data_IF_111358382633
#
_entry.id   IF_111358382633
#
_cell.length_a   1.000
_cell.length_b   1.000
_cell.length_c   1.000
_cell.angle_alpha   90.00
_cell.angle_beta   90.00
_cell.angle_gamma   90.00
#
_symmetry.space_group_name_H-M   'P 1'
#
loop_
_entity.id
_entity.type
_entity.pdbx_description
1 polymer ?
#
# COMPACT_ATOMS: atom_id res chain seq x y z
N UNK A 1 -39.73 -37.87 13.04
CA UNK A 1 -38.44 -37.52 13.58
C UNK A 1 -38.29 -36.03 12.48
N UNK A 2 -38.05 -35.26 12.19
CA UNK A 2 -37.74 -34.28 11.69
C UNK A 2 -36.47 -34.23 11.04
N UNK A 3 -36.39 -34.87 9.67
CA UNK A 3 -34.93 -34.48 8.92
C UNK A 3 -35.10 -33.63 8.37
N UNK A 4 -33.83 -32.66 7.85
CA UNK A 4 -33.60 -31.84 7.38
C UNK A 4 -33.12 -31.79 5.68
N UNK A 5 -34.27 -31.42 4.65
CA UNK A 5 -34.06 -31.89 3.06
C UNK A 5 -32.88 -30.68 3.12
N UNK A 6 -32.44 -31.52 2.23
CA UNK A 6 -30.70 -31.10 1.57
C UNK A 6 -31.41 -30.63 -0.11
N UNK A 7 -32.01 -30.76 -0.37
CA UNK A 7 -32.67 -30.34 -2.02
C UNK A 7 -32.56 -28.88 -2.32
N UNK A 8 -31.70 -28.61 -2.73
CA UNK A 8 -31.02 -27.31 -3.11
C UNK A 8 -32.37 -26.30 -3.32
N UNK A 9 -32.38 -24.85 -2.76
CA UNK A 9 -33.32 -24.00 -1.97
C UNK A 9 -34.62 -24.40 -1.36
N UNK A 10 -34.43 -25.44 -0.37
CA UNK A 10 -35.40 -26.19 -0.17
C UNK A 10 -35.15 -26.14 1.82
N UNK A 11 -34.25 -26.42 1.98
CA UNK A 11 -33.52 -26.04 3.72
C UNK A 11 -34.58 -26.83 4.65
N UNK A 12 -35.81 -26.99 4.53
CA UNK A 12 -37.05 -27.15 5.45
C UNK A 12 -36.74 -28.87 6.38
N UNK A 13 -37.33 -29.09 7.45
CA UNK A 13 -37.41 -29.84 8.45
C UNK A 13 -38.61 -30.53 7.48
N UNK A 14 -38.36 -31.90 7.41
CA UNK A 14 -39.72 -32.75 6.84
C UNK A 14 -39.77 -34.15 7.60
N UNK A 15 -41.19 -34.77 7.65
CA UNK A 15 -41.48 -36.10 8.33
C UNK A 15 -41.41 -37.28 7.03
N UNK A 16 -40.93 -38.43 7.26
CA UNK A 16 -40.50 -39.07 6.19
C UNK A 16 -41.69 -39.75 6.21
N UNK A 17 -42.83 -39.80 6.96
CA UNK A 17 -43.93 -40.14 6.68
C UNK A 17 -45.04 -39.94 6.16
N UNK A 18 -44.49 -38.62 6.07
CA UNK A 18 -45.67 -37.29 5.42
C UNK A 18 -45.45 -36.58 4.62
N UNK A 19 -44.22 -37.35 3.19
CA UNK A 19 -43.34 -36.79 2.06
C UNK A 19 -44.04 -37.35 0.76
N UNK A 20 -44.39 -36.75 0.46
CA UNK A 20 -45.47 -36.57 -0.88
C UNK A 20 -44.70 -35.83 -2.05
N UNK A 21 -45.14 -36.38 -3.17
CA UNK A 21 -44.14 -35.41 -4.17
C UNK A 21 -44.37 -34.54 -4.51
N UNK A 22 -45.45 -33.37 -3.79
CA UNK A 22 -45.78 -32.42 -3.96
C UNK A 22 -45.04 -31.38 -2.54
N UNK A 23 -44.42 -32.26 -1.82
CA UNK A 23 -44.14 -31.43 -0.44
C UNK A 23 -42.93 -30.52 -0.44
N UNK A 24 -41.90 -30.81 -1.47
CA UNK A 24 -40.44 -30.19 -1.99
C UNK A 24 -40.82 -29.18 -2.45
N UNK A 25 -40.31 -28.31 -2.68
CA UNK A 25 -39.87 -26.85 -3.50
C UNK A 25 -38.33 -26.88 -3.69
N UNK A 26 -37.26 -27.13 -5.09
CA UNK A 26 -36.72 -26.88 -5.16
C UNK A 26 -36.28 -26.81 -6.59
N UNK A 27 -34.54 -26.23 -6.67
CA UNK A 27 -33.77 -26.96 -8.34
C UNK A 27 -33.35 -27.69 -8.27
N UNK A 28 -33.90 -28.51 -9.52
CA UNK A 28 -33.18 -30.01 -9.47
C UNK A 28 -31.32 -29.22 -11.00
N UNK A 29 -31.14 -28.13 -11.02
CA UNK A 29 -30.24 -27.86 -11.60
C UNK A 29 -29.16 -27.29 -11.00
N UNK A 30 -27.90 -26.48 -11.47
CA UNK A 30 -26.97 -26.52 -10.94
C UNK A 30 -26.95 -24.77 -10.98
N UNK A 31 -26.47 -24.11 -9.84
CA UNK A 31 -25.96 -22.28 -9.86
C UNK A 31 -25.49 -22.47 -11.43
N UNK A 32 -26.02 -21.06 -12.20
CA UNK A 32 -25.47 -20.35 -13.89
C UNK A 32 -25.36 -19.01 -13.41
N UNK A 33 -23.91 -18.63 -13.27
CA UNK A 33 -23.39 -17.44 -13.35
C UNK A 33 -23.11 -16.97 -14.51
N UNK A 34 -23.61 -15.70 -15.32
CA UNK A 34 -23.53 -15.32 -16.71
C UNK A 34 -23.75 -14.26 -16.80
N UNK A 35 -22.84 -13.07 -17.15
CA UNK A 35 -23.39 -11.50 -17.75
C UNK A 35 -24.05 -11.00 -16.46
N UNK A 36 -23.31 -11.39 -15.49
CA UNK A 36 -23.48 -10.27 -14.12
C UNK A 36 -25.14 -11.15 -13.55
N UNK A 37 -25.27 -11.90 -14.31
CA UNK A 37 -26.80 -12.57 -13.84
C UNK A 37 -26.72 -14.06 -13.53
N UNK A 38 -27.61 -14.23 -12.06
CA UNK A 38 -27.37 -15.39 -11.23
C UNK A 38 -28.33 -15.95 -11.33
N UNK A 39 -29.03 -17.25 -11.68
CA UNK A 39 -29.87 -18.33 -11.50
C UNK A 39 -29.24 -19.47 -11.58
N UNK A 40 -30.21 -20.55 -11.87
CA UNK A 40 -30.53 -22.21 -11.77
C UNK A 40 -30.67 -22.43 -13.41
N UNK A 41 -29.56 -23.32 -13.80
CA UNK A 41 -30.05 -23.81 -15.01
C UNK A 41 -31.51 -24.33 -15.63
N UNK A 42 -32.11 -24.91 -14.43
CA UNK A 42 -33.76 -25.73 -14.47
C UNK A 42 -34.76 -24.37 -14.69
N UNK A 43 -34.63 -23.02 -14.56
CA UNK A 43 -35.69 -22.56 -14.65
C UNK A 43 -35.16 -21.03 -15.19
N UNK A 44 -36.00 -20.12 -15.84
CA UNK A 44 -35.03 -19.13 -16.30
C UNK A 44 -35.33 -17.38 -15.50
N UNK A 45 -35.25 -17.88 -14.46
CA UNK A 45 -35.64 -16.81 -13.35
C UNK A 45 -33.78 -16.22 -13.18
N UNK A 46 -33.79 -15.19 -13.34
CA UNK A 46 -32.32 -14.70 -13.14
C UNK A 46 -32.23 -13.12 -12.35
N UNK A 47 -30.98 -13.11 -11.56
CA UNK A 47 -30.97 -11.82 -10.62
C UNK A 47 -29.23 -11.58 -10.63
N UNK A 48 -29.63 -10.19 -10.76
CA UNK A 48 -27.63 -9.19 -10.44
C UNK A 48 -27.57 -9.57 -8.97
N UNK A 49 -28.55 -9.50 -8.18
CA UNK A 49 -28.15 -9.84 -6.54
C UNK A 49 -28.11 -11.02 -5.93
N UNK A 50 -26.91 -11.46 -5.16
CA UNK A 50 -26.56 -12.28 -4.53
C UNK A 50 -27.28 -12.89 -3.78
N UNK A 51 -28.39 -12.16 -2.49
CA UNK A 51 -28.99 -12.72 -1.65
C UNK A 51 -30.55 -13.13 -2.40
N UNK A 52 -30.71 -11.98 -3.45
CA UNK A 52 -31.76 -12.29 -4.00
C UNK A 52 -31.94 -14.03 -5.17
N UNK A 53 -30.75 -14.20 -5.40
CA UNK A 53 -30.68 -15.73 -6.22
C UNK A 53 -30.40 -17.02 -4.78
N UNK A 54 -29.63 -16.53 -3.97
CA UNK A 54 -30.38 -17.32 -2.73
C UNK A 54 -31.43 -17.53 -2.26
N UNK A 55 -32.32 -16.81 -2.37
CA UNK A 55 -33.71 -16.61 -2.04
C UNK A 55 -34.84 -17.04 -3.16
N UNK A 56 -34.30 -17.12 -4.41
CA UNK A 56 -34.99 -18.28 -5.52
C UNK A 56 -35.67 -19.47 -4.86
N UNK A 57 -37.23 -19.33 -5.00
CA UNK A 57 -37.69 -19.88 -4.71
C UNK A 57 -37.71 -21.35 -5.71
N UNK A 58 -37.73 -22.65 -5.45
CA UNK A 58 -37.38 -23.76 -6.44
C UNK A 58 -38.48 -24.07 -7.40
N UNK A 59 -37.86 -24.55 -8.70
CA UNK A 59 -39.16 -24.43 -10.20
C UNK A 59 -39.81 -26.05 -9.83
N UNK A 60 -39.35 -26.65 -9.21
CA UNK A 60 -39.65 -28.41 -9.35
C UNK A 60 -40.32 -28.65 -8.29
N UNK A 61 -41.48 -28.91 -8.25
CA UNK A 61 -41.89 -29.77 -6.84
C UNK A 61 -41.43 -31.37 -6.71
N UNK A 62 -41.32 -32.22 -6.01
CA UNK A 62 -40.95 -33.51 -5.82
C UNK A 62 -40.64 -33.69 -4.45
N UNK A 63 -39.89 -34.77 -3.46
CA UNK A 63 -39.95 -35.03 -2.34
C UNK A 63 -39.12 -34.33 -1.66
N UNK A 64 -38.91 -34.44 -0.21
CA UNK A 64 -37.60 -33.86 0.18
C UNK A 64 -36.89 -35.10 0.36
N UNK A 65 -35.46 -34.80 0.01
CA UNK A 65 -34.22 -35.82 0.31
C UNK A 65 -33.47 -35.12 1.60
N UNK A 66 -32.95 -36.25 2.76
CA UNK A 66 -32.41 -36.07 3.71
C UNK A 66 -30.96 -36.95 3.52
N UNK A 67 -30.60 -36.99 2.18
CA UNK A 67 -29.18 -37.21 1.74
C UNK A 67 -28.80 -35.94 1.33
N UNK A 68 -27.77 -35.55 2.16
CA UNK A 68 -26.44 -34.81 2.13
C UNK A 68 -25.91 -34.57 0.87
N UNK A 69 -26.17 -33.73 -0.34
CA UNK A 69 -25.24 -33.63 -1.69
C UNK A 69 -23.74 -33.72 -1.34
N UNK A 70 -22.62 -34.85 -1.93
CA UNK A 70 -21.73 -35.02 -1.69
C UNK A 70 -21.31 -33.36 -1.62
N UNK A 71 -19.87 -33.16 -1.11
CA UNK A 71 -19.59 -31.37 -0.80
C UNK A 71 -18.98 -31.36 -2.24
N UNK A 72 -19.48 -30.38 -2.81
CA UNK A 72 -18.71 -29.87 -4.36
C UNK A 72 -17.13 -29.31 -3.90
N UNK A 73 -15.99 -30.50 -3.91
CA UNK A 73 -14.64 -30.52 -4.02
C UNK A 73 -14.76 -29.46 -5.21
N UNK A 74 -13.40 -28.24 -5.75
CA UNK A 74 -13.09 -27.35 -6.45
C UNK A 74 -13.13 -27.98 -7.82
N UNK A 75 -13.98 -28.51 -8.49
CA UNK A 75 -13.96 -28.73 -9.82
C UNK A 75 -13.16 -28.18 -10.91
N UNK A 76 -11.98 -28.17 -10.65
CA UNK A 76 -10.20 -28.18 -11.58
C UNK A 76 -11.69 -28.52 -13.10
N UNK A 77 -12.07 -27.57 -14.33
CA UNK A 77 -12.52 -27.82 -15.56
C UNK A 77 -11.75 -28.63 -16.36
N UNK A 78 -12.00 -29.88 -16.28
CA UNK A 78 -11.41 -30.91 -16.89
C UNK A 78 -12.80 -30.66 -18.29
N UNK A 79 -12.65 -29.38 -19.33
CA UNK A 79 -13.76 -29.76 -20.40
C UNK A 79 -13.08 -30.50 -21.28
N UNK A 80 -13.52 -31.62 -21.49
CA UNK A 80 -13.48 -32.46 -22.58
C UNK A 80 -14.16 -32.25 -23.85
N UNK A 81 -13.40 -31.92 -24.76
CA UNK A 81 -13.76 -31.36 -26.19
C UNK A 81 -14.66 -32.38 -27.05
N UNK A 82 -15.85 -31.97 -27.85
CA UNK A 82 -16.19 -32.21 -28.97
C UNK A 82 -15.74 -31.38 -30.06
N UNK A 83 -14.92 -32.12 -31.03
CA UNK A 83 -14.37 -31.16 -32.27
C UNK A 83 -15.53 -30.81 -33.13
N UNK A 84 -15.61 -29.40 -33.87
CA UNK A 84 -16.25 -28.86 -34.74
C UNK A 84 -15.27 -27.17 -35.04
N UNK A 85 -15.41 -27.17 -36.66
CA UNK A 85 -14.17 -26.61 -37.50
C UNK A 85 -13.87 -24.85 -37.27
N UNK A 86 -12.63 -24.39 -37.80
CA UNK A 86 -12.24 -23.30 -37.35
C UNK A 86 -13.16 -21.56 -38.24
N UNK A 87 -13.51 -21.02 -37.46
CA UNK A 87 -14.06 -19.57 -37.98
C UNK A 87 -13.13 -18.62 -37.04
N UNK A 88 -12.68 -17.90 -37.35
CA UNK A 88 -12.09 -16.77 -37.07
C UNK A 88 -12.20 -15.64 -36.35
N UNK A 89 -12.70 -15.65 -34.59
CA UNK A 89 -12.97 -14.43 -34.18
C UNK A 89 -12.31 -13.83 -33.11
N UNK A 90 -11.75 -12.93 -33.56
CA UNK A 90 -11.72 -11.29 -33.00
C UNK A 90 -11.55 -11.73 -31.43
N UNK A 91 -10.30 -11.49 -30.90
CA UNK A 91 -9.23 -11.30 -29.68
C UNK A 91 -10.21 -10.46 -28.94
N UNK A 92 -11.17 -10.94 -28.68
CA UNK A 92 -12.13 -9.66 -27.01
C UNK A 92 -10.88 -10.50 -26.23
N UNK A 93 -9.97 -9.22 -25.52
CA UNK A 93 -9.21 -9.95 -24.34
C UNK A 93 -9.91 -9.86 -23.20
N UNK A 94 -10.31 -10.51 -22.06
CA UNK A 94 -11.21 -11.13 -20.96
C UNK A 94 -10.27 -10.33 -19.65
N UNK A 95 -10.80 -9.30 -19.50
CA UNK A 95 -10.08 -8.56 -18.42
C UNK A 95 -9.16 -9.96 -17.24
N UNK A 96 -8.21 -9.34 -17.01
CA UNK A 96 -7.22 -10.83 -16.04
C UNK A 96 -8.03 -10.97 -14.90
N UNK A 97 -8.35 -12.01 -14.63
CA UNK A 97 -8.66 -12.77 -13.11
C UNK A 97 -7.44 -11.42 -11.70
N UNK A 98 -8.23 -11.10 -10.79
CA UNK A 98 -7.64 -10.12 -9.74
C UNK A 98 -6.23 -11.00 -9.24
N UNK A 99 -6.69 -12.26 -9.43
CA UNK A 99 -5.51 -13.47 -9.04
C UNK A 99 -4.54 -13.35 -9.75
N UNK A 100 -4.20 -13.35 -11.01
CA UNK A 100 -3.47 -13.21 -11.90
C UNK A 100 -2.88 -11.86 -11.57
N UNK A 101 -3.59 -10.58 -11.58
CA UNK A 101 -3.05 -9.96 -11.38
C UNK A 101 -2.04 -9.50 -10.68
N UNK A 102 -2.67 -9.54 -9.25
CA UNK A 102 -1.33 -10.28 -7.82
C UNK A 102 -0.26 -10.74 -8.09
N UNK A 103 -0.30 -11.91 -9.10
CA UNK A 103 1.10 -12.82 -9.10
C UNK A 103 1.92 -11.84 -10.15
N UNK A 104 1.54 -11.78 -11.10
CA UNK A 104 1.78 -10.78 -12.09
C UNK A 104 2.70 -9.44 -11.38
N UNK A 105 2.08 -8.98 -10.61
CA UNK A 105 3.04 -7.74 -9.73
C UNK A 105 3.87 -7.85 -9.17
N UNK A 106 4.78 -6.97 -10.04
CA UNK A 106 6.58 -7.23 -8.98
C UNK A 106 6.66 -6.58 -7.47
N UNK A 107 7.63 -6.71 -7.50
CA UNK A 107 7.64 -6.88 -5.89
C UNK A 107 8.12 -5.37 -5.48
N UNK A 108 7.23 -5.21 -4.38
CA UNK A 108 7.46 -3.90 -3.57
C UNK A 108 8.49 -3.52 -3.02
N UNK A 109 9.75 -4.55 -3.10
CA UNK A 109 11.56 -4.04 -2.47
C UNK A 109 11.97 -4.09 -4.43
N UNK A 110 11.46 -3.74 -5.50
CA UNK A 110 12.33 -3.45 -6.34
C UNK A 110 12.69 -2.08 -6.17
N UNK A 111 13.85 -1.69 -6.93
CA UNK A 111 14.77 -0.49 -6.69
C UNK A 111 13.70 0.65 -7.27
N UNK A 112 13.26 1.47 -6.70
CA UNK A 112 12.91 3.08 -6.39
C UNK A 112 13.87 3.84 -7.32
N UNK A 113 13.12 4.57 -8.38
CA UNK A 113 13.88 5.40 -9.06
C UNK A 113 13.44 6.81 -8.76
N UNK A 114 14.46 7.17 -8.73
CA UNK A 114 14.09 9.12 -8.57
C UNK A 114 13.29 9.97 -9.68
N UNK A 115 12.20 10.68 -9.54
CA UNK A 115 11.81 11.31 -10.29
C UNK A 115 11.77 12.56 -10.60
N UNK A 116 11.90 13.41 -11.68
CA UNK A 116 12.73 14.41 -12.38
C UNK A 116 11.56 15.62 -11.63
N UNK A 117 12.22 16.13 -10.78
CA UNK A 117 11.00 17.51 -10.22
C UNK A 117 10.97 18.30 -11.36
N UNK A 118 9.59 18.79 -11.34
CA UNK A 118 9.43 20.44 -12.20
C UNK A 118 8.82 21.29 -11.81
N UNK A 119 9.58 22.39 -11.62
CA UNK A 119 9.21 23.63 -10.36
C UNK A 119 8.15 24.88 -11.39
N UNK A 120 7.42 25.23 -10.70
CA UNK A 120 5.88 25.81 -11.91
C UNK A 120 7.14 27.30 -11.50
N UNK A 121 6.97 28.31 -12.48
CA UNK A 121 7.35 29.28 -12.51
C UNK A 121 6.62 30.56 -11.50
N UNK A 122 5.55 30.33 -10.58
CA UNK A 122 4.85 30.99 -9.64
C UNK A 122 5.59 30.60 -8.18
N UNK A 123 5.78 29.16 -8.41
CA UNK A 123 6.58 28.64 -6.61
C UNK A 123 7.95 28.95 -6.71
N UNK A 124 8.68 29.43 -7.59
CA UNK A 124 9.99 29.98 -7.73
C UNK A 124 10.26 31.42 -7.28
N UNK A 125 9.01 32.28 -7.98
CA UNK A 125 8.87 33.74 -7.58
C UNK A 125 8.56 33.86 -6.32
N UNK A 126 7.84 32.98 -5.47
CA UNK A 126 7.33 33.13 -4.09
C UNK A 126 8.51 33.04 -3.67
N UNK A 127 9.52 31.60 -3.60
CA UNK A 127 10.46 31.20 -3.18
C UNK A 127 11.50 32.77 -2.93
N UNK A 128 11.91 33.20 -4.26
CA UNK A 128 12.80 34.11 -4.11
C UNK A 128 12.30 35.38 -3.27
N UNK A 129 10.95 35.31 -3.24
CA UNK A 129 9.91 37.13 -2.37
C UNK A 129 10.38 36.58 -1.20
N UNK A 130 10.16 35.53 -0.47
CA UNK A 130 10.40 35.06 1.06
C UNK A 130 11.83 34.78 1.39
N UNK A 131 12.48 35.02 0.48
CA UNK A 131 14.43 34.99 0.51
C UNK A 131 14.62 36.59 0.32
N UNK A 132 13.82 37.49 -0.24
CA UNK A 132 13.67 39.13 -0.04
C UNK A 132 13.39 39.58 1.03
N UNK A 133 12.64 39.06 1.71
CA UNK A 133 11.42 39.48 2.93
C UNK A 133 12.11 39.44 4.13
N UNK A 134 12.94 38.26 3.93
CA UNK A 134 14.06 38.03 5.38
C UNK A 134 15.43 38.45 4.86
N UNK A 135 15.47 39.31 4.15
CA UNK A 135 17.03 40.88 3.94
C UNK A 135 16.45 42.00 4.58
N UNK A 136 15.42 42.28 4.46
CA UNK A 136 14.97 44.17 4.59
C UNK A 136 15.10 44.67 6.25
N UNK A 137 15.34 43.43 7.08
CA UNK A 137 16.23 43.76 8.06
C UNK A 137 17.67 43.88 8.49
N UNK A 138 18.46 44.46 8.11
CA UNK A 138 19.80 44.87 7.96
C UNK A 138 20.53 45.57 8.99
N UNK A 139 21.98 45.69 9.51
CA UNK A 139 22.91 45.62 8.67
C UNK A 139 24.43 44.42 8.79
N UNK A 140 24.91 44.37 7.05
CA UNK A 140 25.66 43.35 7.28
C UNK A 140 26.05 41.70 7.00
N UNK A 141 25.77 41.35 5.80
CA UNK A 141 26.48 39.69 5.99
C UNK A 141 26.34 39.04 4.92
N UNK A 142 27.24 39.78 3.60
CA UNK A 142 26.66 38.73 2.31
C UNK A 142 26.56 37.05 2.24
N UNK A 143 26.10 36.14 1.76
CA UNK A 143 25.62 34.72 0.97
C UNK A 143 25.35 34.05 2.11
N UNK A 144 24.69 32.73 1.80
CA UNK A 144 24.46 31.54 0.68
C UNK A 144 23.24 30.90 1.09
N UNK A 145 22.75 29.98 -0.22
CA UNK A 145 22.20 29.58 -0.19
C UNK A 145 22.56 28.19 1.27
N UNK A 146 22.23 27.92 2.14
CA UNK A 146 21.92 26.71 3.10
C UNK A 146 23.84 26.18 3.20
N UNK A 147 24.45 27.06 3.76
CA UNK A 147 26.03 27.53 3.78
C UNK A 147 26.10 27.18 5.67
N UNK A 148 26.42 25.62 5.96
CA UNK A 148 26.02 25.05 7.38
C UNK A 148 27.60 26.03 8.62
N UNK A 149 27.31 26.56 8.95
CA UNK A 149 27.95 27.52 9.63
C UNK A 149 29.50 26.94 10.27
N UNK A 150 30.87 27.51 10.37
CA UNK A 150 31.84 26.91 11.23
C UNK A 150 30.72 26.95 12.40
N UNK A 151 31.53 25.76 13.17
CA UNK A 151 31.15 25.26 14.11
C UNK A 151 29.81 24.44 14.61
N UNK A 152 28.71 24.11 13.63
CA UNK A 152 27.81 23.26 13.40
C UNK A 152 27.91 21.65 14.01
N UNK A 153 27.58 21.81 14.46
CA UNK A 153 27.83 19.57 15.61
C UNK A 153 26.57 18.79 14.29
N UNK A 154 27.37 17.72 13.94
CA UNK A 154 26.97 16.48 13.68
C UNK A 154 25.43 16.22 14.33
N UNK A 155 24.72 15.91 13.28
CA UNK A 155 23.36 15.09 14.23
C UNK A 155 22.89 13.68 13.82
N UNK A 156 23.75 13.30 13.21
CA UNK A 156 23.96 11.47 13.32
C UNK A 156 24.58 11.00 14.87
N UNK A 157 24.13 10.41 15.58
CA UNK A 157 23.84 9.33 16.71
C UNK A 157 25.01 9.10 16.75
N UNK A 158 25.89 10.02 18.09
CA UNK A 158 27.39 9.41 18.71
C UNK A 158 28.76 9.98 17.63
N UNK A 159 27.68 10.85 16.43
CA UNK A 159 28.76 11.61 16.36
C UNK A 159 28.87 12.72 16.83
N UNK A 160 30.15 13.14 17.00
CA UNK A 160 30.68 14.15 17.48
C UNK A 160 31.57 15.51 16.75
N UNK A 161 31.49 15.21 15.65
CA UNK A 161 32.04 16.28 14.87
C UNK A 161 32.12 17.22 14.82
N UNK A 162 32.29 18.41 14.61
CA UNK A 162 31.98 19.82 14.38
C UNK A 162 32.38 20.29 13.24
N UNK A 163 31.38 21.01 11.94
CA UNK A 163 31.97 21.45 10.83
C UNK A 163 32.77 22.75 10.95
N UNK A 164 33.65 22.74 10.44
CA UNK A 164 35.00 23.62 10.26
C UNK A 164 35.05 24.30 9.09
N UNK A 165 34.57 23.54 7.68
CA UNK A 165 34.39 23.80 6.42
C UNK A 165 34.01 22.61 5.33
N UNK A 166 34.59 23.39 4.63
CA UNK A 166 33.82 22.34 3.17
C UNK A 166 34.77 20.35 3.24
N UNK A 167 36.16 20.78 4.00
CA UNK A 167 36.69 19.55 4.24
C UNK A 167 36.16 18.80 5.61
N UNK A 168 35.21 19.04 6.37
CA UNK A 168 34.71 18.96 7.29
C UNK A 168 33.40 17.34 6.49
N UNK A 169 33.14 17.46 5.12
CA UNK A 169 32.56 16.68 4.49
C UNK A 169 33.05 15.90 3.90
N UNK A 170 34.23 15.87 3.31
CA UNK A 170 35.15 14.66 3.29
C UNK A 170 35.24 13.61 4.12
N UNK A 171 34.78 14.20 5.58
CA UNK A 171 35.25 13.15 6.36
C UNK A 171 34.34 12.23 6.86
N UNK A 172 35.06 10.61 6.90
CA UNK A 172 33.76 10.07 7.53
C UNK A 172 33.08 9.91 8.85
N UNK A 173 31.76 9.95 8.68
CA UNK A 173 31.19 10.08 9.80
C UNK A 173 30.54 8.43 10.76
N UNK A 174 31.31 8.55 11.70
CA UNK A 174 30.66 7.16 12.31
C UNK A 174 29.58 7.39 13.09
N UNK A 175 28.55 6.38 13.45
CA UNK A 175 27.23 6.93 13.51
C UNK A 175 26.00 5.38 13.97
N UNK A 176 25.48 5.55 14.66
CA UNK A 176 24.51 4.38 14.91
C UNK A 176 23.05 4.86 13.90
N UNK A 177 22.69 3.96 12.94
CA UNK A 177 21.42 4.07 12.03
C UNK A 177 20.38 3.63 12.81
N UNK A 178 20.46 3.01 13.75
CA UNK A 178 19.07 2.44 14.70
C UNK A 178 19.14 3.80 15.86
N UNK A 179 17.65 3.09 16.48
CA UNK A 179 17.33 4.26 17.35
C UNK A 179 17.56 3.84 19.13
N UNK A 180 17.53 4.42 19.99
CA UNK A 180 18.07 3.98 21.07
C UNK A 180 17.26 3.28 22.15
N UNK A 181 17.67 2.37 22.52
CA UNK A 181 16.11 1.35 23.25
C UNK A 181 16.43 0.90 24.56
N UNK A 182 15.84 0.91 25.27
CA UNK A 182 15.21 1.20 26.81
C UNK A 182 14.41 0.19 27.40
N UNK A 183 15.20 -1.39 27.57
CA UNK A 183 14.06 -2.46 27.75
C UNK A 183 14.67 -3.19 29.02
N UNK A 184 13.96 -3.60 30.30
CA UNK A 184 14.60 -4.17 30.98
C UNK A 184 16.20 -3.68 31.78
N UNK A 185 16.10 -2.48 31.98
CA UNK A 185 17.53 -1.74 33.04
C UNK A 185 18.62 -1.81 31.61
N UNK A 186 18.32 -2.41 30.38
CA UNK A 186 19.05 -2.43 29.15
C UNK A 186 19.02 -1.29 28.49
N UNK A 187 20.71 -0.62 28.13
CA UNK A 187 20.57 0.48 27.57
C UNK A 187 21.14 0.07 25.89
N UNK A 188 20.52 0.30 24.67
CA UNK A 188 21.35 -0.43 23.37
C UNK A 188 20.72 0.53 22.33
N UNK A 189 22.13 0.65 21.18
CA UNK A 189 21.15 0.76 19.62
C UNK A 189 20.47 -0.47 19.53
N UNK A 190 19.02 -0.26 18.67
CA UNK A 190 18.73 -1.25 17.63
C UNK A 190 19.62 -1.71 16.32
N UNK A 191 20.30 -1.24 16.48
CA UNK A 191 21.06 -1.33 15.19
C UNK A 191 22.63 -2.06 14.67
N UNK A 192 23.18 -2.42 16.68
CA UNK A 192 24.17 -3.36 16.87
C UNK A 192 23.95 -4.37 18.18
N UNK A 193 22.53 -3.66 18.78
CA UNK A 193 22.86 -4.48 19.82
C UNK A 193 23.66 -4.47 21.22
N UNK A 194 24.12 -3.68 21.52
CA UNK A 194 25.62 -3.49 21.99
C UNK A 194 25.02 -3.16 23.32
N UNK A 195 24.71 -4.28 24.47
CA UNK A 195 23.70 -3.49 26.00
C UNK A 195 25.10 -3.25 26.60
N UNK A 196 24.10 -2.20 27.79
CA UNK A 196 25.11 -1.72 28.23
C UNK A 196 23.74 -1.48 29.99
N UNK A 197 24.02 -1.74 30.85
CA UNK A 197 23.39 -1.05 31.95
C UNK A 197 23.64 0.78 32.42
N UNK A 198 24.72 1.02 32.31
CA UNK A 198 24.65 2.36 32.81
C UNK A 198 24.67 3.73 30.89
N UNK A 199 24.15 4.63 31.60
CA UNK A 199 23.58 5.42 31.08
C UNK A 199 25.27 6.13 29.98
N UNK A 200 25.66 6.32 30.90
CA UNK A 200 27.05 7.22 30.12
C UNK A 200 27.93 6.43 29.12
N UNK A 201 28.23 5.30 29.73
CA UNK A 201 28.72 4.16 29.05
C UNK A 201 27.80 3.77 27.65
N UNK A 202 25.99 4.02 27.70
CA UNK A 202 25.52 4.02 26.12
C UNK A 202 25.81 5.47 24.99
N UNK A 203 26.03 6.56 26.22
CA UNK A 203 26.03 7.54 25.79
C UNK A 203 27.28 7.72 24.81
N UNK A 204 28.62 6.82 25.22
CA UNK A 204 29.79 6.72 24.40
C UNK A 204 29.97 5.94 23.73
N UNK A 205 29.21 5.20 23.32
CA UNK A 205 29.20 3.71 22.36
C UNK A 205 29.38 4.46 21.00
N UNK A 206 30.56 3.78 20.79
CA UNK A 206 31.12 4.21 18.91
C UNK A 206 29.86 3.80 18.22
N UNK A 207 29.83 4.87 16.72
CA UNK A 207 28.95 4.36 16.04
C UNK A 207 28.94 2.85 15.25
N UNK A 208 28.07 2.44 14.76
CA UNK A 208 28.58 0.98 14.19
C UNK A 208 28.10 1.12 12.73
N UNK A 209 28.14 2.02 12.20
CA UNK A 209 28.00 2.41 10.98
C UNK A 209 28.95 3.55 10.09
N UNK A 210 29.16 3.70 8.92
CA UNK A 210 29.81 4.63 8.28
C UNK A 210 29.27 5.18 7.49
N UNK A 211 29.04 6.64 7.21
CA UNK A 211 28.82 7.47 6.09
C UNK A 211 28.76 8.92 6.35
N UNK A 212 27.92 9.77 5.60
CA UNK A 212 28.46 11.10 5.86
C UNK A 212 27.70 11.82 7.05
N UNK A 213 28.28 12.63 7.21
CA UNK A 213 28.32 13.78 8.07
C UNK A 213 26.92 14.54 7.78
N UNK A 214 26.16 14.60 8.80
CA UNK A 214 24.47 15.23 9.26
C UNK A 214 24.48 16.85 9.59
N UNK A 215 24.87 17.63 8.83
CA UNK A 215 25.12 18.86 9.42
C UNK A 215 23.83 19.96 10.11
N UNK A 216 22.85 19.64 9.24
CA UNK A 216 21.16 20.17 9.10
C UNK A 216 20.10 19.33 9.86
N UNK A 217 19.46 19.89 10.47
CA UNK A 217 18.63 19.22 11.52
C UNK A 217 17.92 17.83 10.78
N UNK A 218 18.15 16.73 11.60
CA UNK A 218 16.70 15.96 11.25
C UNK A 218 15.46 17.08 11.61
N UNK A 219 14.95 17.76 9.63
CA UNK A 219 14.24 18.60 10.29
C UNK A 219 12.52 17.83 11.32
N UNK A 220 11.96 18.60 11.87
CA UNK A 220 10.84 17.95 12.37
C UNK A 220 10.14 17.22 11.77
N UNK A 221 9.68 15.96 11.78
CA UNK A 221 8.49 15.48 11.06
C UNK A 221 7.47 15.74 10.71
N UNK A 222 6.37 16.24 10.35
CA UNK A 222 5.20 17.20 9.76
C UNK A 222 4.41 16.04 9.20
N UNK A 223 3.22 15.77 9.75
CA UNK A 223 2.21 15.39 9.18
C UNK A 223 1.31 16.26 7.90
N UNK A 224 1.25 16.07 6.69
CA UNK A 224 1.04 17.28 5.82
C UNK A 224 -0.41 16.55 5.44
N UNK A 225 -1.64 17.32 5.38
CA UNK A 225 -2.72 17.01 4.58
C UNK A 225 -2.16 16.47 3.40
N UNK A 226 -2.54 15.37 2.82
CA UNK A 226 -2.37 14.35 1.55
C UNK A 226 -3.62 14.16 0.82
N UNK A 227 -4.18 14.04 -0.37
CA UNK A 227 -4.83 13.65 -1.27
C UNK A 227 -4.30 12.57 -2.07
N UNK A 228 -4.71 11.66 -2.68
CA UNK A 228 -4.21 10.51 -3.85
C UNK A 228 -5.10 10.01 -4.57
N UNK A 229 -4.89 10.14 -5.93
CA UNK A 229 -5.81 8.97 -6.76
C UNK A 229 -4.96 8.98 -7.78
N UNK A 230 -5.50 7.57 -8.37
CA UNK A 230 -4.74 6.72 -9.97
C UNK A 230 -5.93 6.27 -10.50
N UNK A 231 -5.37 6.66 -12.24
CA UNK A 231 -6.02 5.84 -13.06
C UNK A 231 -5.39 4.94 -13.62
N UNK A 232 -5.82 4.26 -14.75
CA UNK A 232 -5.23 3.21 -15.87
C UNK A 232 -3.05 3.76 -15.93
N UNK A 233 -3.22 5.25 -16.10
CA UNK A 233 -2.07 5.34 -17.11
C UNK A 233 -1.34 6.90 -15.90
N UNK A 234 -1.90 7.37 -14.89
CA UNK A 234 -1.70 8.49 -14.01
C UNK A 234 -2.15 8.36 -12.88
N UNK A 235 -1.01 8.53 -11.91
CA UNK A 235 -0.92 8.70 -10.32
C UNK A 235 -0.95 10.22 -10.31
N UNK A 236 -1.69 10.50 -8.88
CA UNK A 236 -1.66 12.12 -8.74
C UNK A 236 -1.46 11.85 -7.18
N UNK A 237 -0.93 12.21 -6.61
CA UNK A 237 -0.28 13.12 -5.38
C UNK A 237 -0.12 14.50 -4.76
N UNK A 238 -1.57 14.61 -4.20
CA UNK A 238 -1.18 16.32 -3.89
C UNK A 238 -1.01 16.29 -2.27
N UNK A 239 0.45 17.24 -2.18
CA UNK A 239 0.66 17.39 -0.38
C UNK A 239 0.75 18.87 -0.23
N UNK A 240 -0.41 18.82 0.73
CA UNK A 240 -0.32 20.51 1.33
C UNK A 240 0.59 20.88 2.28
N UNK A 241 1.73 21.19 1.74
CA UNK A 241 2.51 22.17 2.61
C UNK A 241 3.12 23.85 2.10
N UNK A 242 3.32 24.35 3.29
CA UNK A 242 3.50 25.55 2.96
C UNK A 242 5.11 25.98 2.76
N UNK A 243 5.31 26.76 1.66
CA UNK A 243 6.52 26.93 0.85
C UNK A 243 7.68 25.63 0.96
N UNK A 244 6.88 24.96 0.23
CA UNK A 244 8.20 23.80 -0.12
C UNK A 244 9.27 24.14 -0.66
N UNK A 245 10.25 22.87 -0.25
CA UNK A 245 11.87 23.82 -1.11
C UNK A 245 11.92 22.24 -2.17
N UNK A 246 12.00 22.47 -3.27
CA UNK A 246 11.58 21.52 -4.10
C UNK A 246 13.13 20.94 -4.04
N UNK A 247 14.17 21.92 -3.76
CA UNK A 247 15.63 21.22 -4.44
C UNK A 247 16.19 20.66 -3.59
N UNK A 248 15.43 20.51 -2.24
CA UNK A 248 15.80 19.45 -0.87
C UNK A 248 14.70 18.69 -1.06
N UNK A 249 13.89 18.34 -1.63
CA UNK A 249 12.90 17.52 -1.68
C UNK A 249 12.64 16.30 -2.62
N UNK A 250 12.55 15.23 -2.70
CA UNK A 250 12.82 14.42 -3.55
C UNK A 250 11.48 13.12 -3.69
N UNK A 251 11.01 13.02 -4.99
CA UNK A 251 10.12 11.38 -5.20
C UNK A 251 10.51 10.34 -5.38
N UNK A 252 10.53 9.08 -5.21
CA UNK A 252 10.87 7.94 -5.80
C UNK A 252 9.76 7.42 -5.80
N UNK A 253 9.78 6.14 -7.07
CA UNK A 253 8.69 5.49 -7.88
C UNK A 253 9.49 4.00 -8.12
N UNK A 254 8.63 3.28 -7.84
CA UNK A 254 9.27 1.62 -8.86
C UNK A 254 7.15 1.42 -9.13
N UNK A 255 7.58 0.74 -9.57
CA UNK A 255 6.04 -0.10 -10.74
C UNK A 255 4.60 0.04 -9.44
N UNK A 256 4.80 -0.23 -8.24
CA UNK A 256 4.48 -0.79 -7.05
C UNK A 256 4.02 0.51 -5.81
N UNK A 257 4.68 0.92 -5.95
CA UNK A 257 5.42 2.10 -4.95
C UNK A 257 5.28 3.57 -5.49
N UNK A 258 5.18 4.98 -4.57
CA UNK A 258 5.59 6.25 -4.32
C UNK A 258 5.84 6.52 -3.42
N UNK A 259 7.15 7.18 -3.16
CA UNK A 259 7.97 7.49 -1.63
C UNK A 259 8.04 9.37 -2.23
N UNK A 260 7.27 9.94 -1.50
CA UNK A 260 7.44 10.79 -1.36
C UNK A 260 7.80 11.73 0.21
N UNK A 261 8.75 12.86 -0.56
CA UNK A 261 9.96 13.60 0.70
C UNK A 261 10.02 14.89 0.60
N UNK A 262 9.43 15.63 1.09
CA UNK A 262 8.84 16.95 0.97
C UNK A 262 9.85 17.66 2.07
N UNK A 263 10.59 18.43 1.97
CA UNK A 263 11.00 19.46 2.85
C UNK A 263 10.72 20.98 2.39
N UNK A 264 10.18 21.57 3.73
CA UNK A 264 9.06 22.88 3.98
C UNK A 264 9.59 23.75 4.60
N UNK A 265 9.26 24.78 4.56
CA UNK A 265 9.44 25.82 5.82
C UNK A 265 11.03 25.85 6.41
N UNK A 266 11.49 25.70 5.59
CA UNK A 266 13.45 25.32 6.04
C UNK A 266 13.44 24.08 6.80
N UNK A 267 13.14 23.44 7.52
CA UNK A 267 13.17 22.83 8.12
C UNK A 267 12.40 21.64 8.39
N UNK A 268 11.35 21.30 7.82
CA UNK A 268 9.82 20.27 7.74
C UNK A 268 9.99 19.49 7.57
N UNK A 269 10.01 18.45 7.36
CA UNK A 269 10.08 16.95 6.79
C UNK A 269 8.53 16.24 6.73
N UNK A 270 7.92 16.21 6.12
CA UNK A 270 7.03 15.29 5.35
C UNK A 270 7.33 14.09 4.17
N UNK A 271 7.15 12.73 4.95
CA UNK A 271 7.47 11.45 4.36
C UNK A 271 5.98 10.49 4.53
N UNK A 272 5.80 10.03 2.63
CA UNK A 272 4.89 9.35 2.71
C UNK A 272 5.22 8.01 2.03
N UNK A 273 4.77 7.02 1.64
CA UNK A 273 4.28 5.55 0.78
C UNK A 273 3.52 5.41 0.85
N UNK A 274 3.29 5.32 -0.71
CA UNK A 274 1.66 5.10 -1.24
C UNK A 274 1.97 3.64 -2.13
N UNK A 275 1.17 2.77 -1.85
CA UNK A 275 0.73 1.44 -2.86
C UNK A 275 0.03 1.57 -4.02
N UNK A 276 0.73 2.01 -5.15
CA UNK A 276 0.11 2.28 -6.06
C UNK A 276 -0.98 0.95 -6.66
N UNK A 277 -2.29 1.17 -7.06
CA UNK A 277 -2.95 -0.37 -7.49
C UNK A 277 -2.68 -0.73 -8.66
N UNK A 278 -2.16 -1.77 -9.37
CA UNK A 278 -2.06 -2.26 -10.96
C UNK A 278 -0.98 -3.57 -11.17
#
# INVERSE_FOLDING_TARGET
MALLCYNKSCGQRFDPEHNTEDSCLYHPGVPIFHDALKGWSCCKKRTTDFSEFLSIKGCTKGFHSAEKPPEPGSQEETSEKPKAKPMEEIITQRPKSAERMQRERPSFDEPRQLLPIKVSRSLEQALEKLNLSSKDEAPEGREAAAQVRAGTTCKNAACKAIYQGPESNREVCTFHPGVPVFHEGMKYWSCCGVKTTDFSAFLEQPGCSSGWHCWTGKGAAVSCRQDWHQTSSQVVVTVYARSPLPALSSVKANRTVVEVHIIFEGSKIFHAELDLWG
#
